data_IF_258045846064
#
_entry.id   IF_258045846064
#
_cell.length_a   1.000
_cell.length_b   1.000
_cell.length_c   1.000
_cell.angle_alpha   90.00
_cell.angle_beta   90.00
_cell.angle_gamma   90.00
#
_symmetry.space_group_name_H-M   'P 1'
#
loop_
_entity.id
_entity.type
_entity.pdbx_description
1 polymer ?
#
# COMPACT_ATOMS: atom_id res chain seq x y z
N UNK A 1 -12.28 -10.99 -6.35
CA UNK A 1 -12.73 -10.87 -5.08
C UNK A 1 -11.44 -10.78 -3.85
N UNK A 2 -10.46 -9.78 -3.59
CA UNK A 2 -9.67 -10.09 -2.39
C UNK A 2 -9.32 -10.90 -1.36
N UNK A 3 -8.24 -11.78 -1.91
CA UNK A 3 -7.57 -12.92 -1.50
C UNK A 3 -6.67 -12.07 -0.06
N UNK A 4 -6.00 -13.30 0.39
CA UNK A 4 -4.99 -13.15 1.95
C UNK A 4 -3.72 -12.89 0.78
N UNK A 5 -3.32 -13.70 -0.29
CA UNK A 5 -2.39 -13.29 -1.07
C UNK A 5 -2.57 -12.06 -1.68
N UNK A 6 -3.69 -11.11 -1.86
CA UNK A 6 -3.76 -10.17 -2.25
C UNK A 6 -3.01 -8.51 -1.35
N UNK A 7 -3.86 -9.16 -0.34
CA UNK A 7 -3.50 -8.42 0.87
C UNK A 7 -1.82 -8.52 1.08
N UNK A 8 -1.29 -9.46 1.06
CA UNK A 8 0.06 -9.39 1.62
C UNK A 8 0.74 -8.79 0.13
N UNK A 9 0.54 -8.84 -1.17
CA UNK A 9 1.20 -8.41 -1.94
C UNK A 9 0.88 -6.52 -1.90
N UNK A 10 -0.40 -6.32 -1.36
CA UNK A 10 -0.82 -4.89 -1.16
C UNK A 10 0.34 -3.77 -0.25
N UNK A 11 0.45 -5.31 1.05
CA UNK A 11 1.18 -4.69 2.21
C UNK A 11 2.82 -4.51 1.97
N UNK A 12 3.21 -5.41 1.33
CA UNK A 12 4.69 -5.44 0.80
C UNK A 12 4.68 -4.22 0.13
N UNK A 13 4.04 -4.13 -1.02
CA UNK A 13 3.95 -2.81 -1.83
C UNK A 13 4.22 -1.15 -0.76
N UNK A 14 3.13 -1.13 0.40
CA UNK A 14 3.04 -0.08 0.92
C UNK A 14 4.21 0.50 1.45
N UNK A 15 4.97 -0.16 1.59
CA UNK A 15 6.74 0.26 2.13
C UNK A 15 7.11 1.19 1.01
N UNK A 16 6.83 0.79 -0.49
CA UNK A 16 7.82 1.69 -1.54
C UNK A 16 7.01 2.83 -1.87
N UNK A 17 6.36 3.31 -1.04
CA UNK A 17 5.95 4.54 -1.07
C UNK A 17 6.88 5.54 -0.13
N UNK A 18 7.46 5.33 0.94
CA UNK A 18 8.45 5.94 1.72
C UNK A 18 9.59 6.19 0.57
N UNK A 19 9.69 7.98 0.55
CA UNK A 19 10.48 8.39 -0.65
C UNK A 19 11.50 8.36 -0.01
N UNK A 20 12.26 8.04 1.44
CA UNK A 20 13.38 7.89 2.15
C UNK A 20 13.59 6.36 1.42
N UNK A 21 13.40 5.52 1.34
CA UNK A 21 13.30 4.48 1.58
C UNK A 21 13.58 4.07 -0.53
N UNK A 22 13.01 4.33 -1.25
CA UNK A 22 12.94 3.87 -2.92
C UNK A 22 13.58 5.15 -3.34
N UNK A 23 14.24 4.74 -5.06
CA UNK A 23 14.10 6.29 -5.48
C UNK A 23 13.04 6.88 -6.28
N UNK A 24 12.27 5.78 -6.48
CA UNK A 24 11.14 6.21 -7.23
C UNK A 24 9.78 5.84 -6.63
N UNK A 25 9.03 6.42 -6.07
CA UNK A 25 8.20 6.02 -4.66
C UNK A 25 7.14 5.56 -5.83
N UNK A 26 5.71 4.61 -5.05
CA UNK A 26 4.64 5.14 -5.97
C UNK A 26 3.29 6.18 -5.44
N UNK A 27 2.62 6.06 -6.33
CA UNK A 27 1.84 7.76 -6.74
C UNK A 27 0.69 7.19 -7.40
N UNK A 28 -0.40 8.07 -7.09
CA UNK A 28 -1.92 7.77 -7.58
C UNK A 28 -1.12 7.57 -9.15
N UNK A 29 -2.25 6.48 -9.74
CA UNK A 29 -2.08 5.42 -10.95
C UNK A 29 -1.43 4.79 -11.15
N UNK A 30 -0.26 4.23 -10.31
CA UNK A 30 0.61 3.54 -10.49
C UNK A 30 -0.43 2.18 -10.10
N UNK A 31 0.26 0.49 -10.71
CA UNK A 31 -0.16 -0.30 -10.72
C UNK A 31 0.63 -1.37 -9.94
N UNK A 32 -0.37 -1.76 -8.51
CA UNK A 32 0.55 -2.79 -7.76
C UNK A 32 -0.16 -3.66 -7.43
N UNK A 33 0.36 -5.03 -6.31
CA UNK A 33 -0.20 -6.00 -6.68
C UNK A 33 -0.12 -6.70 -7.79
N UNK A 34 0.98 -6.67 -8.29
CA UNK A 34 1.36 -7.53 -9.49
C UNK A 34 0.77 -7.21 -10.66
N UNK A 35 0.27 -5.73 -10.87
CA UNK A 35 -0.56 -5.29 -11.37
C UNK A 35 -1.96 -5.31 -11.67
N UNK A 36 -2.67 -6.04 -10.67
CA UNK A 36 -4.20 -6.61 -10.38
C UNK A 36 -4.80 -5.23 -9.74
N UNK A 37 -4.37 -4.39 -9.30
CA UNK A 37 -4.77 -2.95 -8.53
C UNK A 37 -4.31 -1.97 -8.88
N UNK A 38 -5.00 -0.79 -8.74
CA UNK A 38 -4.71 0.42 -9.22
C UNK A 38 -4.81 1.80 -7.96
N UNK A 39 -3.47 2.27 -7.78
CA UNK A 39 -3.29 3.80 -6.89
C UNK A 39 -4.71 4.70 -7.14
N UNK A 40 -5.61 5.10 -6.00
CA UNK A 40 -6.69 5.69 -6.06
C UNK A 40 -6.66 6.99 -6.08
N UNK A 41 -5.93 7.26 -4.92
CA UNK A 41 -5.43 8.85 -4.27
C UNK A 41 -4.15 8.55 -4.06
N UNK A 42 -3.66 10.19 -4.04
CA UNK A 42 -1.76 9.88 -3.77
C UNK A 42 -1.76 9.05 -2.21
N UNK A 43 -0.92 8.41 -2.70
CA UNK A 43 -0.49 8.23 -1.36
C UNK A 43 0.34 8.84 -0.10
N UNK A 44 -0.03 8.97 1.34
CA UNK A 44 -0.03 9.64 2.00
C UNK A 44 1.73 8.74 2.49
N UNK A 45 2.90 9.53 2.50
CA UNK A 45 4.04 9.08 3.25
C UNK A 45 4.61 10.72 4.11
N UNK A 46 4.49 10.24 5.39
CA UNK A 46 4.23 11.05 6.50
C UNK A 46 5.70 11.12 7.49
N UNK A 47 6.63 11.92 6.85
CA UNK A 47 7.83 12.04 7.32
C UNK A 47 8.00 12.06 8.48
N UNK A 48 7.33 12.96 9.37
CA UNK A 48 7.44 12.84 11.10
C UNK A 48 6.79 11.76 11.82
N UNK A 49 5.98 11.06 11.79
CA UNK A 49 5.57 10.01 12.46
C UNK A 49 6.27 8.72 11.56
N UNK A 50 6.84 8.87 10.44
CA UNK A 50 7.23 7.60 9.29
C UNK A 50 6.16 6.79 9.01
N UNK A 51 4.56 7.12 8.81
CA UNK A 51 3.53 6.46 8.45
C UNK A 51 3.54 6.59 7.29
N UNK A 52 3.10 5.48 6.29
CA UNK A 52 2.86 5.14 4.99
C UNK A 52 1.20 5.29 4.89
N UNK A 53 0.69 5.19 4.05
CA UNK A 53 -0.78 4.73 3.79
C UNK A 53 -1.15 4.71 2.10
N UNK A 54 -1.54 3.87 1.44
CA UNK A 54 -1.86 3.89 0.03
C UNK A 54 -3.30 3.16 0.12
N UNK A 55 -4.35 3.70 -0.82
CA UNK A 55 -5.79 3.07 -1.36
C UNK A 55 -6.09 2.57 -2.78
N UNK A 56 -6.22 1.83 -2.87
CA UNK A 56 -5.89 1.04 -3.77
C UNK A 56 -7.74 0.39 -4.71
N UNK A 57 -7.77 0.15 -5.93
CA UNK A 57 -8.77 -0.57 -6.03
C UNK A 57 -8.74 -2.00 -6.78
N UNK A 58 -9.29 -2.58 -7.19
CA UNK A 58 -8.70 -3.85 -8.07
C UNK A 58 -9.26 -3.77 -9.53
N UNK A 59 -8.34 -4.31 -10.64
CA UNK A 59 -8.71 -3.99 -11.60
C UNK A 59 -9.52 -5.14 -12.65
N UNK A 60 -10.76 -4.60 -12.64
CA UNK A 60 -11.97 -5.50 -13.48
C UNK A 60 -11.63 -5.00 -14.62
N UNK A 61 -11.82 -5.75 -16.08
CA UNK A 61 -12.11 -5.48 -17.61
C UNK A 61 -11.41 -4.13 -17.81
N UNK A 62 -9.93 -3.75 -17.32
CA UNK A 62 -8.63 -3.10 -17.30
C UNK A 62 -9.53 -1.51 -16.93
N UNK A 63 -10.28 -1.31 -16.14
CA UNK A 63 -11.02 -0.49 -15.70
C UNK A 63 -10.92 -0.38 -13.31
N UNK A 64 -9.91 0.55 -12.79
CA UNK A 64 -10.68 0.28 -11.49
C UNK A 64 -11.84 0.32 -11.29
N UNK A 65 -11.94 -0.90 -9.97
CA UNK A 65 -13.41 -1.41 -9.61
C UNK A 65 -13.43 -0.64 -8.20
N UNK A 66 -13.93 0.81 -7.85
CA UNK A 66 -14.04 1.51 -6.78
C UNK A 66 -15.22 1.54 -6.09
N UNK A 67 -15.47 0.13 -6.20
CA UNK A 67 -16.87 -0.67 -5.20
C UNK A 67 -16.12 -1.29 -4.17
N UNK A 68 -14.63 -1.30 -4.41
CA UNK A 68 -13.66 -2.56 -3.63
C UNK A 68 -12.39 -1.63 -3.56
N UNK A 69 -12.36 -0.67 -2.24
CA UNK A 69 -11.45 0.23 -2.00
C UNK A 69 -10.63 -1.09 -0.92
N UNK A 70 -9.27 -1.27 -0.99
CA UNK A 70 -8.55 -1.60 -0.05
C UNK A 70 -7.84 -0.28 0.34
N UNK A 71 -7.72 0.12 1.92
CA UNK A 71 -6.50 0.71 2.61
C UNK A 71 -5.69 -0.09 3.15
N UNK A 72 -4.09 -0.20 2.92
CA UNK A 72 -2.91 -0.17 3.56
C UNK A 72 -2.35 0.36 4.36
N UNK A 73 -1.95 0.32 5.36
CA UNK A 73 -1.35 1.24 6.35
C UNK A 73 0.48 0.99 6.52
N UNK A 74 1.00 0.82 6.68
CA UNK A 74 2.60 0.61 6.82
C UNK A 74 2.87 1.37 8.35
N UNK A 75 3.14 0.59 9.23
CA UNK A 75 4.10 1.07 10.72
C UNK A 75 5.14 1.48 10.49
N UNK A 76 5.23 2.58 10.82
CA UNK A 76 6.95 3.64 10.57
C UNK A 76 8.15 2.97 10.66
N UNK A 77 9.15 3.22 9.74
CA UNK A 77 10.07 2.92 9.26
C UNK A 77 11.22 3.84 10.41
N UNK A 78 10.87 3.44 11.98
CA UNK A 78 11.86 3.59 12.78
C UNK A 78 13.32 2.94 12.49
N UNK A 79 14.21 3.30 12.32
CA UNK A 79 15.62 2.90 12.39
C UNK A 79 15.77 2.03 13.44
N UNK A 80 15.42 1.34 14.00
CA UNK A 80 15.46 0.04 15.02
C UNK A 80 15.78 -1.14 14.42
N UNK A 81 17.57 -0.62 14.39
CA UNK A 81 18.00 -2.46 14.56
C UNK A 81 17.99 -3.52 14.99
N UNK A 82 16.87 -3.67 15.68
CA UNK A 82 16.51 -4.72 16.35
C UNK A 82 14.99 -5.71 16.38
N UNK A 83 14.03 -4.75 15.14
CA UNK A 83 12.79 -4.98 15.79
C UNK A 83 12.14 -6.18 14.52
N UNK A 84 11.99 -7.30 15.62
CA UNK A 84 11.42 -8.41 15.33
C UNK A 84 10.11 -8.02 14.97
N UNK A 85 9.55 -7.23 15.52
CA UNK A 85 7.72 -6.89 15.10
C UNK A 85 7.78 -6.69 13.44
N UNK A 86 7.25 -7.62 13.03
CA UNK A 86 6.71 -8.36 11.53
C UNK A 86 6.06 -6.77 11.57
N UNK A 87 6.81 -5.76 10.53
CA UNK A 87 6.12 -4.91 9.69
C UNK A 87 4.67 -5.22 9.28
N UNK A 88 3.57 -4.54 10.26
CA UNK A 88 2.40 -4.73 10.63
C UNK A 88 1.67 -3.74 9.64
N UNK A 89 1.16 -4.27 8.54
CA UNK A 89 0.61 -3.41 7.53
C UNK A 89 -1.01 -4.12 7.69
N UNK A 90 -1.66 -3.50 7.94
CA UNK A 90 -3.26 -3.43 7.99
C UNK A 90 -3.73 -3.15 6.59
N UNK A 91 -4.74 -3.45 6.20
CA UNK A 91 -5.54 -3.55 5.03
C UNK A 91 -6.57 -4.06 5.66
N UNK A 92 -7.49 -2.99 4.69
CA UNK A 92 -9.35 -2.48 5.30
C UNK A 92 -10.05 -2.69 3.61
N UNK A 93 -10.54 -3.72 3.61
CA UNK A 93 -12.14 -2.99 2.44
C UNK A 93 -12.75 -2.01 2.46
N UNK A 94 -13.07 -1.73 2.34
CA UNK A 94 -14.39 -0.63 1.60
C UNK A 94 -15.12 -1.29 1.05
N UNK A 95 -16.49 -1.59 1.08
CA UNK A 95 -17.17 -1.55 -0.02
C UNK A 95 -18.95 -0.75 -0.09
#
# INVERSE_FOLDING_TARGET
>A
MVTEKNYKEIADDVYDVDSGRVDNPIKKGDLVANKQYQVMTDPVDNLDNGMQAMAVAPIVDGEPDTSQIVIAYAGPHFNRKNSLLNSTCLCYTIR
#
